data_IF_441494436485
#
_entry.id   IF_441494436485
#
_cell.length_a   1.000
_cell.length_b   1.000
_cell.length_c   1.000
_cell.angle_alpha   90.00
_cell.angle_beta   90.00
_cell.angle_gamma   90.00
#
_symmetry.space_group_name_H-M   'P 1'
#
loop_
_entity.id
_entity.type
_entity.pdbx_description
1 polymer ?
#
# COMPACT_ATOMS: atom_id res chain seq x y z
N UNK A 1 -9.75 12.10 14.85
CA UNK A 1 -8.35 11.81 15.68
C UNK A 1 -8.08 10.56 15.92
N UNK A 2 -6.67 10.14 15.59
CA UNK A 2 -5.82 9.13 15.91
C UNK A 2 -5.73 8.57 17.09
N UNK A 3 -6.25 7.19 17.63
CA UNK A 3 -5.66 6.77 18.78
C UNK A 3 -4.18 7.08 19.62
N UNK A 4 -3.92 7.09 20.92
CA UNK A 4 -2.90 7.84 21.44
C UNK A 4 -1.45 6.72 20.73
N UNK A 5 -2.17 5.65 21.38
CA UNK A 5 -1.36 4.43 21.08
C UNK A 5 -0.76 4.54 19.62
N UNK A 6 -1.60 4.89 18.89
CA UNK A 6 -1.05 4.59 17.54
C UNK A 6 -0.70 5.98 16.80
N UNK A 7 -0.70 7.24 17.30
CA UNK A 7 0.37 8.12 17.28
C UNK A 7 1.54 8.04 17.69
N UNK A 8 1.58 7.54 19.06
CA UNK A 8 2.83 7.01 19.95
C UNK A 8 3.85 6.18 18.81
N UNK A 9 3.17 5.49 18.34
CA UNK A 9 3.88 3.70 17.88
C UNK A 9 3.63 4.87 16.21
N UNK A 10 3.19 5.29 15.25
CA UNK A 10 3.66 6.02 14.26
C UNK A 10 4.64 7.36 14.33
N UNK A 11 4.53 8.06 15.54
CA UNK A 11 6.05 8.62 15.94
C UNK A 11 7.28 7.78 16.00
N UNK A 12 7.77 7.15 16.88
CA UNK A 12 8.64 5.96 17.24
C UNK A 12 8.99 5.35 15.50
N UNK A 13 8.29 4.85 15.02
CA UNK A 13 8.72 4.89 13.76
C UNK A 13 8.95 5.58 12.77
N UNK A 14 8.53 6.88 12.50
CA UNK A 14 8.89 7.96 12.18
C UNK A 14 10.22 8.42 11.75
N UNK A 15 10.77 8.24 13.75
CA UNK A 15 12.05 8.54 14.05
C UNK A 15 12.65 7.92 13.80
N UNK A 16 13.11 6.49 13.87
CA UNK A 16 13.73 5.09 13.37
C UNK A 16 13.93 5.20 11.70
N UNK A 17 12.81 5.67 10.91
CA UNK A 17 12.70 5.85 9.64
C UNK A 17 13.55 6.91 8.74
N UNK A 18 13.48 8.06 9.74
CA UNK A 18 14.47 9.53 9.60
C UNK A 18 15.95 8.82 9.58
N UNK A 19 15.90 8.05 10.61
CA UNK A 19 17.40 7.78 11.35
C UNK A 19 17.85 7.16 10.46
N UNK A 20 17.22 5.89 9.50
CA UNK A 20 17.41 4.97 8.43
C UNK A 20 17.57 5.60 7.04
N UNK A 21 17.31 6.86 7.21
CA UNK A 21 16.60 7.24 5.83
C UNK A 21 17.43 6.90 4.82
N UNK A 22 18.88 7.05 4.90
CA UNK A 22 19.95 6.37 3.83
C UNK A 22 19.84 4.84 2.79
N UNK A 23 19.56 4.51 4.18
CA UNK A 23 18.74 2.42 3.23
C UNK A 23 17.61 2.70 2.58
N UNK A 24 17.07 3.22 2.43
CA UNK A 24 15.69 3.86 1.81
C UNK A 24 15.91 4.56 0.40
N UNK A 25 15.54 4.02 -0.84
CA UNK A 25 15.60 4.17 -2.20
C UNK A 25 14.05 5.03 -2.49
N UNK A 26 13.02 5.10 -1.61
CA UNK A 26 12.07 5.70 -1.91
C UNK A 26 10.95 5.82 -0.59
N UNK A 27 9.86 6.41 -0.28
CA UNK A 27 9.01 7.04 0.60
C UNK A 27 7.73 6.54 0.12
N UNK A 28 6.63 6.07 1.11
CA UNK A 28 5.47 5.55 0.86
C UNK A 28 4.90 6.89 2.01
N UNK A 29 3.95 8.15 1.67
CA UNK A 29 3.44 8.79 2.85
C UNK A 29 1.97 8.19 3.34
N UNK A 30 1.85 7.81 4.22
CA UNK A 30 0.59 6.98 4.82
C UNK A 30 0.02 7.92 5.96
N UNK A 31 -1.40 8.21 5.70
CA UNK A 31 -2.01 9.11 6.93
C UNK A 31 -1.74 8.27 8.05
N UNK A 32 -2.11 8.40 9.35
CA UNK A 32 -2.25 7.80 10.37
C UNK A 32 -4.13 7.50 10.66
N UNK A 33 -4.39 7.99 9.94
CA UNK A 33 -6.25 7.66 10.14
C UNK A 33 -6.31 6.90 9.16
N UNK A 34 -5.85 6.73 8.11
CA UNK A 34 -5.99 5.48 7.15
C UNK A 34 -5.77 3.96 7.91
N UNK A 35 -4.05 4.30 8.22
CA UNK A 35 -3.60 3.01 9.33
C UNK A 35 -4.66 2.19 10.57
N UNK A 36 -5.08 3.42 11.09
CA UNK A 36 -5.96 3.09 12.26
C UNK A 36 -7.22 2.33 11.69
N UNK A 37 -7.76 2.85 10.53
CA UNK A 37 -8.70 2.43 10.12
C UNK A 37 -8.90 0.89 9.21
N UNK A 38 -7.56 0.82 8.90
CA UNK A 38 -6.93 -0.84 8.34
C UNK A 38 -6.96 -1.18 9.80
N UNK A 39 -5.82 -1.21 10.49
CA UNK A 39 -5.71 -1.88 11.45
C UNK A 39 -7.07 -2.38 12.73
N UNK A 40 -7.85 -1.62 12.98
CA UNK A 40 -9.85 -1.59 12.80
C UNK A 40 -10.26 -2.92 12.37
N UNK A 41 -10.30 -2.96 10.99
CA UNK A 41 -10.37 -4.04 10.63
C UNK A 41 -9.55 -5.20 10.82
N UNK A 42 -8.54 -4.97 10.45
CA UNK A 42 -7.08 -6.22 10.44
C UNK A 42 -7.91 -7.22 12.44
N UNK A 43 -7.58 -6.22 12.78
CA UNK A 43 -8.38 -6.96 14.60
C UNK A 43 -9.82 -7.29 14.40
N UNK A 44 -10.70 -6.87 13.67
CA UNK A 44 -12.38 -7.38 13.83
C UNK A 44 -12.21 -9.29 12.61
N UNK A 45 -11.23 -8.57 11.64
CA UNK A 45 -11.62 -10.06 11.09
C UNK A 45 -10.30 -10.90 11.26
N UNK A 46 -9.67 -10.82 12.84
CA UNK A 46 -8.76 -12.15 13.26
C UNK A 46 -9.65 -13.50 13.11
N UNK A 47 -9.32 -14.26 13.10
CA UNK A 47 -7.99 -14.81 12.87
C UNK A 47 -7.17 -14.73 11.30
N UNK A 48 -8.48 -14.17 10.06
CA UNK A 48 -8.42 -14.12 8.99
C UNK A 48 -7.46 -13.27 8.15
N UNK A 49 -6.93 -13.51 6.90
CA UNK A 49 -5.69 -12.55 6.79
C UNK A 49 -7.35 -11.22 5.98
N UNK A 50 -6.56 -9.77 5.82
CA UNK A 50 -7.25 -9.11 4.90
C UNK A 50 -6.77 -8.76 3.65
N UNK A 51 -7.34 -8.66 2.39
CA UNK A 51 -6.69 -7.98 1.80
C UNK A 51 -7.10 -6.37 1.60
N UNK A 52 -6.43 -4.89 0.98
CA UNK A 52 -6.93 -4.15 1.08
C UNK A 52 -6.06 -3.52 0.08
N UNK A 53 -7.41 -2.68 -0.88
CA UNK A 53 -6.58 -1.67 -2.23
C UNK A 53 -6.32 -0.09 -1.66
N UNK A 54 -5.21 0.59 -2.06
CA UNK A 54 -5.24 2.14 -1.64
C UNK A 54 -4.77 2.32 -3.06
N UNK A 55 -5.48 3.49 -2.78
CA UNK A 55 -5.39 4.89 -3.65
C UNK A 55 -4.83 6.31 -3.24
N UNK A 56 -3.88 7.08 -3.85
CA UNK A 56 -3.06 7.94 -3.84
C UNK A 56 -3.94 9.34 -3.97
N UNK A 57 -3.93 10.44 -3.35
CA UNK A 57 -4.91 11.83 -3.76
C UNK A 57 -3.79 12.19 -5.08
N UNK A 58 -4.47 13.08 -5.97
CA UNK A 58 -4.44 13.87 -6.81
C UNK A 58 -3.10 14.99 -5.85
N UNK A 59 -2.90 15.40 -4.69
CA UNK A 59 -2.11 15.90 -4.03
C UNK A 59 -0.79 15.52 -4.27
N UNK A 60 0.28 15.96 -4.14
CA UNK A 60 1.53 15.46 -3.72
C UNK A 60 1.83 15.48 -2.54
N UNK A 61 3.43 14.88 -1.81
CA UNK A 61 3.54 14.48 -0.84
C UNK A 61 4.04 16.07 -0.09
N UNK A 62 4.33 16.39 1.05
CA UNK A 62 4.66 17.62 1.71
C UNK A 62 5.95 17.74 1.24
N UNK A 63 6.64 19.16 0.43
CA UNK A 63 8.13 19.32 -0.27
C UNK A 63 8.98 18.84 0.96
N UNK A 64 8.60 19.57 2.33
CA UNK A 64 9.40 19.67 3.36
C UNK A 64 9.61 18.14 3.88
N UNK A 65 8.63 17.32 3.98
CA UNK A 65 9.02 16.37 4.85
C UNK A 65 9.45 15.40 3.62
N UNK A 66 9.19 15.00 2.32
CA UNK A 66 9.81 14.35 1.82
C UNK A 66 11.42 14.56 1.67
N UNK A 67 11.96 15.75 1.55
CA UNK A 67 13.42 16.36 1.93
C UNK A 67 13.54 15.84 2.84
N UNK A 68 13.01 15.96 4.08
CA UNK A 68 13.65 15.49 5.21
C UNK A 68 13.76 14.06 5.42
N UNK A 69 13.24 12.86 4.81
CA UNK A 69 12.78 11.79 4.98
C UNK A 69 13.82 11.00 3.58
N UNK A 70 14.48 12.29 2.80
CA UNK A 70 15.26 11.28 1.98
C UNK A 70 16.70 11.09 2.10
N UNK A 71 16.90 9.85 1.82
CA UNK A 71 18.20 9.86 1.69
C UNK A 71 19.23 9.50 0.29
N UNK A 72 20.37 9.64 0.25
CA UNK A 72 21.33 9.82 -0.85
C UNK A 72 21.50 9.11 -2.26
N UNK A 73 20.74 7.70 -1.95
CA UNK A 73 20.03 6.54 -2.55
C UNK A 73 18.50 6.79 -3.15
N UNK A 74 17.80 7.91 -2.79
CA UNK A 74 17.06 8.15 -3.67
C UNK A 74 16.88 7.79 -5.18
N UNK A 75 15.79 7.15 -5.52
CA UNK A 75 15.29 7.10 -6.89
C UNK A 75 13.70 7.21 -7.50
N UNK A 76 14.03 8.17 -8.50
CA UNK A 76 11.97 8.24 -8.93
C UNK A 76 11.49 7.17 -9.73
N UNK A 77 10.45 7.38 -9.39
CA UNK A 77 9.70 6.31 -10.57
C UNK A 77 9.49 4.90 -10.30
N UNK A 78 9.85 4.35 -9.17
CA UNK A 78 10.18 3.10 -8.58
C UNK A 78 8.45 2.45 -8.54
N UNK A 79 7.71 3.39 -8.68
CA UNK A 79 6.02 2.41 -8.65
C UNK A 79 5.12 3.79 -8.51
N UNK A 80 4.01 3.32 -9.19
CA UNK A 80 2.66 4.39 -9.41
C UNK A 80 2.34 4.46 -8.17
N UNK A 81 2.20 5.97 -8.21
CA UNK A 81 1.46 7.30 -7.19
C UNK A 81 3.19 7.37 -6.61
N UNK A 82 4.36 7.26 -7.01
CA UNK A 82 5.59 7.32 -6.03
C UNK A 82 5.45 9.27 -6.14
N UNK A 83 5.49 10.00 -4.80
CA UNK A 83 5.24 11.68 -4.50
C UNK A 83 4.13 11.68 -4.40
N UNK A 84 3.40 10.95 -4.78
CA UNK A 84 1.97 11.02 -3.65
C UNK A 84 1.71 10.24 -2.35
N UNK A 85 0.39 11.29 -1.84
CA UNK A 85 0.66 11.16 -0.46
C UNK A 85 -1.07 9.71 -0.54
N UNK A 86 -1.04 8.83 0.13
CA UNK A 86 -2.08 7.83 0.63
C UNK A 86 -3.43 8.40 0.68
N UNK A 87 -4.47 8.25 0.38
CA UNK A 87 -5.48 9.20 0.68
C UNK A 87 -6.65 8.11 1.02
N UNK A 88 -7.18 6.66 0.19
CA UNK A 88 -8.17 6.02 0.60
C UNK A 88 -7.38 4.67 0.70
N UNK A 89 -8.24 3.85 1.64
CA UNK A 89 -8.06 2.29 1.28
C UNK A 89 -9.43 1.64 1.09
N UNK A 90 -9.57 0.60 1.04
CA UNK A 90 -10.66 -0.41 0.41
C UNK A 90 -10.23 -1.67 1.16
N UNK A 91 -11.16 -2.45 2.48
CA UNK A 91 -11.17 -3.38 2.45
C UNK A 91 -11.98 -4.33 1.19
N UNK A 92 -10.90 -5.40 0.75
CA UNK A 92 -11.13 -5.44 -0.75
C UNK A 92 -11.09 -7.27 -0.40
N UNK A 93 -10.91 -8.22 0.37
CA UNK A 93 -11.18 -9.37 0.69
C UNK A 93 -10.72 -9.30 2.60
N UNK A 94 -11.52 -10.53 2.85
CA UNK A 94 -11.09 -11.58 4.21
C UNK A 94 -10.74 -12.56 4.25
N UNK A 95 -10.09 -13.32 4.51
CA UNK A 95 -9.49 -14.86 4.11
C UNK A 95 -9.92 -15.05 3.05
N UNK A 96 -10.16 -16.06 2.37
CA UNK A 96 -11.19 -16.77 0.99
C UNK A 96 -12.47 -16.14 0.99
N UNK A 97 -13.07 -15.56 1.36
CA UNK A 97 -14.35 -14.58 1.33
C UNK A 97 -14.75 -14.49 -0.31
N UNK A 98 -13.98 -13.63 -0.80
CA UNK A 98 -13.63 -12.99 -2.12
C UNK A 98 -12.59 -13.70 -2.83
N UNK A 99 -12.29 -14.22 -4.10
CA UNK A 99 -11.56 -13.82 -4.67
C UNK A 99 -10.84 -13.02 -5.85
N UNK A 100 -9.95 -12.07 -5.22
CA UNK A 100 -9.36 -11.49 -6.40
C UNK A 100 -8.58 -12.41 -7.85
N UNK A 101 -9.62 -12.35 -9.02
CA UNK A 101 -9.42 -12.51 -10.44
C UNK A 101 -8.40 -11.56 -11.55
N UNK A 102 -7.51 -12.12 -11.71
CA UNK A 102 -6.39 -11.26 -12.88
C UNK A 102 -7.51 -12.03 -14.42
N UNK A 103 -8.11 -10.99 -14.82
CA UNK A 103 -8.43 -11.14 -16.14
C UNK A 103 -7.39 -10.40 -17.40
N UNK A 104 -7.15 -11.18 -18.24
CA UNK A 104 -6.29 -10.86 -19.77
C UNK A 104 -6.53 -9.15 -19.87
N UNK A 105 -5.83 -8.80 -20.46
CA UNK A 105 -6.37 -6.64 -20.41
C UNK A 105 -6.78 -7.07 -21.85
N UNK A 106 -6.91 -8.02 -22.79
CA UNK A 106 -7.69 -7.79 -23.80
C UNK A 106 -9.07 -8.14 -23.44
N UNK A 107 -9.73 -8.39 -22.62
CA UNK A 107 -10.82 -8.65 -22.30
C UNK A 107 -11.91 -7.56 -21.56
N UNK A 108 -10.81 -6.92 -21.44
CA UNK A 108 -11.50 -4.98 -20.55
C UNK A 108 -11.57 -4.22 -21.77
N UNK A 109 -11.32 -4.33 -22.90
CA UNK A 109 -11.63 -3.03 -24.19
C UNK A 109 -11.60 -2.05 -23.76
N UNK A 110 -10.52 -1.89 -23.16
CA UNK A 110 -9.83 -0.52 -22.66
C UNK A 110 -10.89 0.22 -21.69
N UNK A 111 -11.79 -0.39 -21.35
CA UNK A 111 -13.20 0.26 -20.16
C UNK A 111 -12.02 0.50 -19.23
N UNK A 112 -10.95 0.74 -19.14
CA UNK A 112 -10.20 0.56 -17.55
C UNK A 112 -9.07 1.46 -17.54
N UNK A 113 -8.83 1.56 -18.83
CA UNK A 113 -7.68 2.35 -19.28
C UNK A 113 -6.24 2.59 -18.65
N UNK A 114 -5.39 3.43 -18.99
CA UNK A 114 -3.92 3.52 -19.46
C UNK A 114 -3.57 4.02 -17.91
N UNK A 115 -4.09 4.46 -16.91
CA UNK A 115 -4.20 5.65 -16.00
C UNK A 115 -3.61 4.50 -14.89
N UNK A 116 -3.48 3.32 -14.64
CA UNK A 116 -3.01 2.35 -13.89
C UNK A 116 -1.83 2.11 -13.18
N UNK A 117 -1.27 1.54 -12.22
CA UNK A 117 -0.07 1.36 -11.58
C UNK A 117 0.65 -0.41 -12.10
N UNK A 118 1.65 -0.51 -12.51
CA UNK A 118 2.13 -1.38 -13.07
C UNK A 118 1.50 -3.12 -12.92
N UNK A 119 0.15 -3.00 -11.51
CA UNK A 119 -0.73 -4.35 -12.34
C UNK A 119 -1.66 -3.91 -12.69
N UNK A 120 -1.90 -2.87 -13.33
CA UNK A 120 -2.91 -2.69 -14.10
C UNK A 120 -4.22 -2.61 -12.77
N UNK A 121 -4.31 -3.10 -11.51
CA UNK A 121 -5.13 -3.01 -10.64
C UNK A 121 -6.47 -1.92 -10.80
N UNK A 122 -7.19 -2.08 -10.13
CA UNK A 122 -7.87 -1.29 -9.49
C UNK A 122 -7.07 0.01 -8.75
N UNK A 123 -6.71 -0.48 -7.97
CA UNK A 123 -6.27 0.52 -7.06
C UNK A 123 -4.17 0.62 -7.37
N UNK A 124 -3.99 1.50 -6.84
CA UNK A 124 -2.54 2.35 -6.85
C UNK A 124 -1.50 1.34 -6.16
N UNK A 125 -1.38 0.84 -5.05
CA UNK A 125 -0.76 -0.30 -4.09
C UNK A 125 -1.66 -1.65 -3.44
N UNK A 126 -1.48 -2.17 -3.15
CA UNK A 126 -2.02 -3.49 -2.51
C UNK A 126 -1.62 -3.48 -0.85
N UNK A 127 -1.87 -4.10 -0.02
CA UNK A 127 -1.52 -4.25 1.49
C UNK A 127 -2.52 -5.49 2.14
N UNK A 128 -1.72 -6.62 2.40
CA UNK A 128 -2.50 -7.53 3.01
C UNK A 128 -1.87 -7.90 4.39
N UNK A 129 -2.25 -8.44 5.44
CA UNK A 129 -2.46 -8.74 6.52
C UNK A 129 -1.79 -10.21 7.16
N UNK A 130 -0.80 -10.16 7.79
CA UNK A 130 -0.51 -12.13 7.95
C UNK A 130 -0.88 -11.66 9.75
N UNK A 131 -1.92 -12.38 10.68
CA UNK A 131 -2.29 -12.41 11.43
C UNK A 131 -1.48 -13.59 12.33
N UNK A 132 -1.29 -13.74 13.50
CA UNK A 132 -0.36 -14.75 14.57
C UNK A 132 1.39 -14.84 13.56
N UNK A 133 1.77 -14.04 12.40
CA UNK A 133 2.88 -14.39 11.78
C UNK A 133 3.90 -12.85 11.19
N UNK A 134 5.28 -13.17 11.61
CA UNK A 134 5.88 -11.53 11.19
C UNK A 134 5.56 -11.17 9.53
N UNK A 135 5.59 -9.88 9.66
CA UNK A 135 5.21 -9.02 8.44
C UNK A 135 6.42 -9.07 7.36
N UNK A 136 6.41 -10.34 7.30
CA UNK A 136 7.44 -11.31 5.79
C UNK A 136 6.57 -11.85 4.62
N UNK A 137 7.12 -11.52 3.56
CA UNK A 137 6.26 -11.56 2.25
C UNK A 137 6.59 -13.19 1.81
N UNK A 138 5.40 -14.47 2.29
CA UNK A 138 5.27 -15.51 1.42
C UNK A 138 5.41 -15.61 -0.01
N UNK A 139 5.96 -16.54 -0.38
CA UNK A 139 6.31 -17.20 -1.86
C UNK A 139 5.34 -16.17 -2.78
N UNK A 140 3.89 -17.52 -2.25
CA UNK A 140 2.97 -16.63 -3.14
C UNK A 140 2.65 -14.87 -3.26
N UNK A 141 3.14 -14.28 -2.20
CA UNK A 141 3.20 -12.58 -1.85
C UNK A 141 4.06 -11.86 -2.56
N UNK A 142 5.68 -13.05 -3.03
CA UNK A 142 6.30 -12.59 -3.86
C UNK A 142 5.91 -12.22 -4.95
N UNK A 143 5.12 -13.72 -5.41
CA UNK A 143 5.09 -13.65 -7.11
C UNK A 143 4.10 -12.80 -7.48
N UNK A 144 3.07 -12.54 -6.27
CA UNK A 144 2.14 -11.74 -6.71
C UNK A 144 2.65 -10.44 -6.93
N UNK A 145 3.14 -9.77 -6.31
CA UNK A 145 4.10 -8.44 -6.27
C UNK A 145 4.89 -8.09 -7.80
N UNK A 146 5.08 -9.08 -8.39
CA UNK A 146 5.79 -9.09 -9.76
C UNK A 146 4.77 -8.36 -10.70
N UNK A 147 5.24 -7.72 -11.69
CA UNK A 147 4.23 -6.88 -12.49
C UNK A 147 3.87 -7.90 -13.77
N UNK A 148 2.11 -8.21 -13.95
CA UNK A 148 1.55 -8.83 -14.88
C UNK A 148 0.81 -8.04 -16.19
N UNK A 149 0.48 -8.14 -16.96
CA UNK A 149 0.00 -8.26 -18.32
C UNK A 149 -1.76 -8.43 -17.85
N UNK A 150 -2.50 -7.92 -17.29
CA UNK A 150 -3.75 -7.69 -16.98
C UNK A 150 -4.38 -7.00 -15.89
N UNK A 151 -5.47 -7.32 -15.46
CA UNK A 151 -6.37 -6.17 -14.55
C UNK A 151 -6.98 -7.14 -13.44
N UNK A 152 -6.26 -6.97 -12.32
CA UNK A 152 -7.23 -7.62 -10.87
C UNK A 152 -8.43 -6.51 -10.55
N UNK A 153 -9.80 -7.92 -10.55
CA UNK A 153 -10.54 -7.74 -10.75
C UNK A 153 -11.03 -8.49 -9.06
N UNK A 154 -12.48 -7.83 -8.66
CA UNK A 154 -12.80 -8.12 -6.95
C UNK A 154 -13.74 -9.25 -7.38
#
# INVERSE_FOLDING_TARGET
MVSDWLADAVSIYNDESHNRREEYVAQVHFPASILEEILGWAFKSLPDEILVGLDVSENKNLANIESEFQGSNQKNNLFAGQGYRIHEAKMVNRGNSFSVHHLPEEWTDEIFGDDRGPRAGRFTHWLHTHPNCPAIPSEADADAAQSTDGVDLI
#
